data_IF_452457930214
#
_entry.id   IF_452457930214
#
_cell.length_a   1.000
_cell.length_b   1.000
_cell.length_c   1.000
_cell.angle_alpha   90.00
_cell.angle_beta   90.00
_cell.angle_gamma   90.00
#
_symmetry.space_group_name_H-M   'P 1'
#
loop_
_entity.id
_entity.type
_entity.pdbx_description
1 polymer ?
#
# COMPACT_ATOMS: atom_id res chain seq x y z
N UNK A 1 -49.82 -26.31 17.45
CA UNK A 1 -51.21 -26.11 17.74
C UNK A 1 -51.28 -24.23 17.88
N UNK A 2 -52.15 -24.14 17.21
CA UNK A 2 -52.90 -22.40 16.99
C UNK A 2 -51.79 -21.46 16.32
N UNK A 3 -52.39 -21.12 15.27
CA UNK A 3 -51.77 -19.52 14.49
C UNK A 3 -52.58 -18.62 15.17
N UNK A 4 -51.81 -17.57 15.18
CA UNK A 4 -53.06 -16.38 15.25
C UNK A 4 -52.42 -14.87 13.82
N UNK A 5 -53.82 -15.21 13.43
CA UNK A 5 -53.67 -14.45 11.55
C UNK A 5 -54.59 -13.02 12.21
N UNK A 6 -54.01 -11.95 11.82
CA UNK A 6 -55.07 -10.47 11.59
C UNK A 6 -54.80 -10.32 10.38
N UNK A 7 -56.08 -9.89 9.84
CA UNK A 7 -56.40 -9.54 8.22
C UNK A 7 -57.13 -8.05 8.49
N UNK A 8 -56.93 -6.93 8.00
CA UNK A 8 -58.04 -5.77 7.37
C UNK A 8 -58.13 -5.61 6.47
N UNK A 9 -59.06 -5.50 5.55
CA UNK A 9 -59.11 -5.57 4.30
C UNK A 9 -59.63 -4.16 3.66
N UNK A 10 -59.77 -3.28 2.58
CA UNK A 10 -60.74 -2.38 2.55
C UNK A 10 -60.43 -2.29 0.88
N UNK A 11 -61.39 -2.68 0.62
CA UNK A 11 -62.44 -2.34 -1.26
C UNK A 11 -62.39 -0.87 -1.26
N UNK A 12 -62.98 -0.25 -2.11
CA UNK A 12 -62.52 -0.26 -3.86
C UNK A 12 -62.57 1.29 -4.19
N UNK A 13 -62.07 1.27 -5.60
CA UNK A 13 -63.15 0.80 -7.12
C UNK A 13 -61.68 1.55 -7.85
N UNK A 14 -62.41 1.24 -9.28
CA UNK A 14 -61.81 1.36 -10.54
C UNK A 14 -61.94 3.22 -11.10
N UNK A 15 -61.27 3.78 -12.06
CA UNK A 15 -61.83 4.28 -13.13
C UNK A 15 -60.49 4.01 -13.90
N UNK A 16 -60.79 4.24 -14.94
CA UNK A 16 -59.90 4.21 -16.51
C UNK A 16 -60.10 5.01 -17.37
N UNK A 17 -58.65 5.98 -17.58
CA UNK A 17 -59.26 6.73 -19.36
C UNK A 17 -57.59 7.66 -19.27
N UNK A 18 -57.08 8.25 -19.96
CA UNK A 18 -57.23 7.33 -21.79
C UNK A 18 -55.49 7.70 -22.09
N UNK A 19 -55.59 7.90 -23.49
CA UNK A 19 -54.93 7.67 -24.87
C UNK A 19 -53.41 8.49 -24.32
N UNK A 20 -52.38 7.29 -25.33
CA UNK A 20 -51.11 7.83 -25.64
C UNK A 20 -51.08 9.48 -26.11
N UNK A 21 -49.86 10.72 -25.66
CA UNK A 21 -49.50 11.21 -26.56
C UNK A 21 -47.77 10.47 -27.19
N UNK A 22 -47.27 11.12 -28.18
CA UNK A 22 -45.63 10.49 -28.82
C UNK A 22 -44.80 11.31 -27.76
N UNK A 23 -43.66 10.18 -27.83
CA UNK A 23 -42.17 10.59 -27.39
C UNK A 23 -41.48 11.79 -28.02
N UNK A 24 -41.03 12.58 -26.51
CA UNK A 24 -39.78 13.41 -26.88
C UNK A 24 -38.07 12.58 -26.39
N UNK A 25 -37.38 12.19 -26.99
CA UNK A 25 -36.08 11.94 -26.55
C UNK A 25 -35.87 13.20 -26.27
N UNK A 26 -35.74 13.38 -24.90
CA UNK A 26 -34.95 14.72 -24.08
C UNK A 26 -33.83 13.93 -24.17
N UNK A 27 -32.45 14.47 -24.82
CA UNK A 27 -31.07 13.86 -24.17
C UNK A 27 -31.03 14.15 -22.94
N UNK A 28 -30.86 13.32 -22.24
CA UNK A 28 -30.51 13.71 -20.62
C UNK A 28 -29.01 13.80 -20.74
N UNK A 29 -28.73 15.11 -20.68
CA UNK A 29 -27.14 15.14 -20.24
C UNK A 29 -26.84 14.72 -18.74
N UNK A 30 -26.45 13.53 -18.34
CA UNK A 30 -26.10 13.30 -17.46
C UNK A 30 -25.45 14.24 -16.32
N UNK A 31 -26.16 14.45 -15.00
CA UNK A 31 -25.50 15.55 -14.38
C UNK A 31 -24.11 15.21 -13.96
N UNK A 32 -22.99 16.14 -14.44
CA UNK A 32 -21.68 15.79 -13.69
C UNK A 32 -21.46 16.36 -12.49
N UNK A 33 -21.63 15.12 -12.03
CA UNK A 33 -21.26 15.28 -10.06
C UNK A 33 -20.08 15.74 -10.09
N UNK A 34 -20.21 17.12 -8.93
CA UNK A 34 -19.37 17.83 -8.79
C UNK A 34 -17.95 16.52 -8.16
N UNK A 35 -17.16 16.24 -8.71
CA UNK A 35 -15.63 16.10 -8.28
C UNK A 35 -15.17 16.48 -7.13
N UNK A 36 -15.23 16.24 -5.86
CA UNK A 36 -14.93 17.06 -4.63
C UNK A 36 -12.98 16.69 -4.73
N UNK A 37 -12.67 17.63 -3.99
CA UNK A 37 -10.97 18.03 -3.89
C UNK A 37 -10.46 16.71 -2.72
N UNK A 38 -11.46 16.33 -2.08
CA UNK A 38 -11.67 15.10 -1.42
C UNK A 38 -11.26 13.99 -2.37
N UNK A 39 -12.12 14.11 -3.27
CA UNK A 39 -11.86 12.59 -4.57
C UNK A 39 -10.09 12.48 -4.79
N UNK A 40 -9.93 13.61 -5.46
CA UNK A 40 -8.41 14.10 -5.82
C UNK A 40 -7.79 14.13 -4.98
N UNK A 41 -7.74 13.56 -3.41
CA UNK A 41 -7.09 12.98 -2.50
C UNK A 41 -6.73 11.56 -1.59
N UNK A 42 -8.21 10.98 -2.41
CA UNK A 42 -8.86 9.52 -2.50
C UNK A 42 -7.25 8.94 -3.71
N UNK A 43 -7.01 9.73 -4.84
CA UNK A 43 -6.16 9.32 -5.74
C UNK A 43 -4.91 9.34 -5.82
N UNK A 44 -4.50 10.44 -4.98
CA UNK A 44 -3.15 10.95 -4.52
C UNK A 44 -2.04 9.71 -3.90
N UNK A 45 -0.74 9.48 -4.60
CA UNK A 45 -0.01 8.70 -3.91
C UNK A 45 0.61 9.46 -2.69
N UNK A 46 1.39 8.27 -1.83
CA UNK A 46 2.37 9.04 -0.64
C UNK A 46 2.88 10.07 -1.51
N UNK A 47 3.35 11.22 -0.55
CA UNK A 47 3.81 12.61 -0.85
C UNK A 47 3.01 13.79 -1.52
N UNK A 48 1.34 12.85 -1.93
CA UNK A 48 0.75 13.90 -2.41
C UNK A 48 1.39 14.02 -4.13
N UNK A 49 1.62 13.68 -4.84
CA UNK A 49 2.58 12.99 -5.73
C UNK A 49 1.98 11.86 -6.89
N UNK A 50 2.12 12.06 -7.95
CA UNK A 50 1.15 10.74 -8.89
C UNK A 50 2.29 10.58 -8.97
N UNK A 51 2.29 8.99 -9.68
CA UNK A 51 2.91 8.08 -10.19
C UNK A 51 2.61 7.77 -11.69
N UNK A 52 3.89 6.45 -12.53
CA UNK A 52 3.43 6.23 -13.79
C UNK A 52 3.52 4.73 -13.59
N UNK A 53 2.71 3.91 -14.08
CA UNK A 53 3.04 2.23 -14.24
C UNK A 53 4.57 2.36 -14.75
N UNK A 54 5.60 1.06 -14.15
CA UNK A 54 6.62 1.11 -15.49
C UNK A 54 6.33 -0.15 -16.05
N UNK A 55 6.98 -0.48 -17.10
CA UNK A 55 6.88 -2.02 -17.76
C UNK A 55 7.09 -3.06 -17.09
N UNK A 56 6.38 -4.18 -17.34
CA UNK A 56 6.52 -5.67 -16.55
C UNK A 56 8.02 -6.54 -16.53
N UNK A 57 8.66 -6.05 -17.43
CA UNK A 57 10.26 -6.13 -17.95
C UNK A 57 11.24 -5.34 -17.51
N UNK A 58 10.91 -4.44 -16.80
CA UNK A 58 11.82 -3.58 -15.98
C UNK A 58 12.31 -4.35 -15.01
N UNK A 59 13.33 -4.37 -14.63
CA UNK A 59 14.32 -5.56 -13.51
C UNK A 59 13.52 -5.13 -12.05
N UNK A 60 12.63 -3.80 -11.32
CA UNK A 60 12.23 -3.52 -10.38
C UNK A 60 11.12 -4.78 -10.55
N UNK A 61 10.16 -4.55 -11.93
CA UNK A 61 8.70 -5.06 -11.64
C UNK A 61 8.76 -6.19 -11.73
N UNK A 62 10.09 -7.15 -12.49
CA UNK A 62 10.28 -8.48 -12.27
C UNK A 62 10.31 -9.18 -10.97
N UNK A 63 11.50 -8.28 -10.36
CA UNK A 63 11.69 -8.57 -8.81
C UNK A 63 10.32 -8.26 -7.51
N UNK A 64 10.15 -7.59 -7.85
CA UNK A 64 8.64 -7.16 -7.75
C UNK A 64 7.62 -8.25 -7.90
N UNK A 65 7.19 -8.56 -8.87
CA UNK A 65 6.21 -9.94 -9.27
C UNK A 65 7.35 -11.50 -8.76
N UNK A 66 8.44 -11.46 -8.18
CA UNK A 66 9.36 -12.60 -7.59
C UNK A 66 8.34 -12.68 -6.23
N UNK A 67 8.64 -11.25 -5.73
CA UNK A 67 8.20 -11.34 -3.90
C UNK A 67 6.55 -11.39 -4.16
N UNK A 68 5.70 -11.30 -4.75
CA UNK A 68 4.47 -11.06 -4.67
C UNK A 68 4.39 -13.09 -4.87
N UNK A 69 4.86 -13.29 -5.80
CA UNK A 69 4.42 -15.02 -5.39
C UNK A 69 5.46 -15.90 -4.41
N UNK A 70 6.02 -15.54 -3.64
CA UNK A 70 6.36 -15.50 -2.47
C UNK A 70 5.60 -15.26 -1.20
N UNK A 71 4.80 -14.15 -1.63
CA UNK A 71 3.90 -13.58 -0.48
C UNK A 71 2.27 -14.62 -1.03
N UNK A 72 1.92 -14.76 -2.03
CA UNK A 72 1.18 -15.59 -2.75
C UNK A 72 0.98 -17.21 -1.44
N UNK A 73 2.10 -17.89 -1.98
CA UNK A 73 2.73 -18.91 -1.61
C UNK A 73 2.86 -18.85 0.08
N UNK A 74 3.47 -17.91 0.72
CA UNK A 74 3.03 -17.67 2.09
C UNK A 74 1.86 -17.56 2.55
N UNK A 75 0.80 -16.65 2.08
CA UNK A 75 -0.74 -16.92 2.11
C UNK A 75 -1.78 -17.29 2.68
N UNK A 76 -1.17 -19.03 2.00
CA UNK A 76 -2.08 -20.39 1.48
C UNK A 76 -1.35 -20.68 2.88
N UNK A 77 0.14 -20.70 3.47
CA UNK A 77 0.31 -20.96 4.88
C UNK A 77 -0.18 -20.16 6.01
N UNK A 78 -0.57 -18.61 5.70
CA UNK A 78 -1.18 -18.02 7.27
C UNK A 78 -2.59 -18.30 7.16
N UNK A 79 -3.29 -18.61 5.76
CA UNK A 79 -4.78 -18.87 5.90
C UNK A 79 -4.98 -20.24 6.49
N UNK A 80 -4.10 -21.51 6.32
CA UNK A 80 -4.32 -22.91 7.17
C UNK A 80 -3.95 -23.02 8.75
N UNK A 81 -3.08 -21.48 8.69
CA UNK A 81 -3.08 -21.62 10.21
C UNK A 81 -3.92 -20.54 11.22
N UNK A 82 -4.49 -20.21 10.68
CA UNK A 82 -5.69 -18.95 10.87
C UNK A 82 -6.88 -20.18 11.23
N UNK A 83 -7.12 -20.80 10.15
CA UNK A 83 -7.95 -21.96 10.47
C UNK A 83 -7.88 -22.82 11.65
N UNK A 84 -6.78 -23.51 12.00
CA UNK A 84 -6.64 -24.08 12.83
C UNK A 84 -5.16 -24.13 13.46
N UNK A 85 -5.10 -22.94 14.49
CA UNK A 85 -3.86 -22.65 15.19
C UNK A 85 -3.09 -23.13 16.12
N UNK A 86 -4.23 -24.66 16.10
CA UNK A 86 -3.59 -25.79 17.45
C UNK A 86 -2.72 -26.82 16.33
N UNK A 87 -2.95 -27.04 14.96
CA UNK A 87 -2.18 -27.77 14.39
C UNK A 87 -0.95 -26.99 13.09
N UNK A 88 -1.52 -25.66 13.32
CA UNK A 88 0.04 -24.90 12.45
C UNK A 88 1.39 -25.38 13.05
N UNK A 89 2.14 -25.68 11.58
CA UNK A 89 3.82 -26.34 12.45
C UNK A 89 4.92 -25.20 11.98
N UNK A 90 4.16 -24.10 11.06
CA UNK A 90 4.99 -22.89 11.18
C UNK A 90 4.95 -21.82 12.61
N UNK A 91 6.34 -21.74 13.25
CA UNK A 91 6.00 -20.55 13.75
C UNK A 91 6.32 -19.44 13.93
N UNK A 92 6.86 -19.45 12.26
CA UNK A 92 6.60 -17.84 11.74
C UNK A 92 5.42 -17.40 11.48
N UNK A 93 4.28 -18.32 10.95
CA UNK A 93 3.05 -17.96 10.43
C UNK A 93 2.19 -17.67 12.01
N UNK A 94 3.00 -18.45 13.08
CA UNK A 94 1.84 -18.04 14.39
C UNK A 94 2.55 -16.96 14.90
N UNK A 95 4.12 -16.51 14.70
CA UNK A 95 4.60 -15.25 15.18
C UNK A 95 4.05 -13.99 14.55
N UNK A 96 3.74 -14.10 12.80
CA UNK A 96 3.04 -13.50 12.19
C UNK A 96 1.78 -12.87 12.45
N UNK A 97 0.84 -13.75 12.62
CA UNK A 97 -0.79 -14.23 13.01
C UNK A 97 -0.77 -13.51 14.53
N UNK A 98 0.22 -13.41 15.32
CA UNK A 98 -0.41 -12.97 16.61
C UNK A 98 0.24 -11.91 16.43
N UNK A 99 1.36 -11.10 15.37
CA UNK A 99 1.34 -9.51 15.14
C UNK A 99 0.33 -9.14 14.51
N UNK A 100 -0.50 -9.73 14.13
CA UNK A 100 -1.35 -8.82 12.98
C UNK A 100 -3.13 -8.96 13.72
N UNK A 101 -3.01 -9.84 15.08
CA UNK A 101 -3.82 -9.99 15.95
C UNK A 101 -3.71 -8.89 16.50
N UNK A 102 -2.37 -8.46 17.44
CA UNK A 102 -2.20 -7.35 18.46
C UNK A 102 -2.45 -6.39 17.62
N UNK A 103 -2.02 -6.25 16.49
CA UNK A 103 -2.79 -4.92 15.67
C UNK A 103 -4.36 -4.59 15.05
N UNK A 104 -4.95 -5.76 15.07
CA UNK A 104 -6.46 -5.80 15.13
C UNK A 104 -6.92 -5.55 16.31
N UNK A 105 -6.88 -6.26 17.75
CA UNK A 105 -6.86 -5.77 18.73
C UNK A 105 -6.86 -4.05 18.89
N UNK A 106 -6.40 -3.29 18.53
CA UNK A 106 -6.51 -1.60 18.59
C UNK A 106 -7.29 -1.17 16.96
N UNK A 107 -8.07 -0.23 17.44
CA UNK A 107 -7.99 1.00 16.96
C UNK A 107 -7.45 2.13 15.78
N UNK A 108 -8.06 2.82 14.70
CA UNK A 108 -7.30 3.98 14.11
C UNK A 108 -5.99 3.63 13.59
N UNK A 109 -4.97 4.47 13.62
CA UNK A 109 -3.74 4.87 13.94
C UNK A 109 -3.26 3.90 14.60
N UNK A 110 -3.23 3.61 15.72
CA UNK A 110 -2.77 2.73 17.01
C UNK A 110 -2.59 1.13 15.46
N UNK A 111 -3.56 0.50 15.33
CA UNK A 111 -3.52 -0.54 14.24
C UNK A 111 -2.50 -0.64 13.67
N UNK A 112 -2.43 0.42 12.98
CA UNK A 112 -0.68 0.45 12.05
C UNK A 112 0.31 0.38 12.66
N UNK A 113 0.45 1.48 13.81
CA UNK A 113 1.71 1.41 14.87
C UNK A 113 1.85 0.17 15.52
N UNK A 114 0.89 -0.73 16.36
CA UNK A 114 1.44 -1.92 16.89
C UNK A 114 2.10 -2.57 15.72
N UNK A 115 1.52 -2.73 14.65
CA UNK A 115 2.00 -3.82 13.70
C UNK A 115 3.51 -3.04 13.41
N UNK A 116 3.48 -2.28 13.40
CA UNK A 116 4.60 -1.49 13.02
C UNK A 116 5.56 -1.69 14.12
N UNK A 117 5.63 -1.62 15.06
CA UNK A 117 5.86 -1.56 16.54
C UNK A 117 6.72 -3.14 16.92
N UNK A 118 5.74 -4.01 16.44
CA UNK A 118 6.12 -5.69 16.75
C UNK A 118 6.75 -6.26 15.73
N UNK A 119 7.04 -5.79 14.47
CA UNK A 119 7.88 -5.97 13.32
C UNK A 119 8.97 -5.83 13.45
N UNK A 120 9.42 -4.65 14.41
CA UNK A 120 10.41 -3.64 13.98
C UNK A 120 11.09 -4.50 15.86
N UNK A 121 10.62 -5.00 16.80
CA UNK A 121 11.10 -5.46 17.46
C UNK A 121 11.33 -7.13 17.51
N UNK A 122 10.91 -7.73 15.73
CA UNK A 122 10.23 -9.06 15.34
C UNK A 122 11.76 -9.07 14.89
N UNK A 123 12.17 -8.55 14.09
CA UNK A 123 13.38 -8.96 13.57
C UNK A 123 14.49 -7.85 13.54
N UNK A 124 16.01 -8.30 13.34
CA UNK A 124 16.93 -7.57 13.68
C UNK A 124 17.65 -6.82 12.39
N UNK A 125 17.89 -5.62 12.20
CA UNK A 125 18.16 -5.03 11.12
C UNK A 125 19.73 -5.41 10.86
N UNK A 126 19.61 -6.02 9.65
CA UNK A 126 21.62 -6.33 8.94
C UNK A 126 21.01 -6.27 7.28
N UNK A 127 22.48 -6.20 6.51
CA UNK A 127 22.42 -5.34 5.24
C UNK A 127 22.13 -7.29 4.75
N UNK A 128 21.45 -7.19 3.05
CA UNK A 128 21.92 -8.44 2.67
C UNK A 128 23.10 -8.52 2.04
N UNK A 129 23.94 -8.14 2.37
CA UNK A 129 25.32 -8.40 1.88
C UNK A 129 25.97 -8.82 2.86
N UNK A 130 25.21 -8.52 4.13
CA UNK A 130 26.23 -9.43 5.68
C UNK A 130 25.18 -10.41 5.90
N UNK A 131 23.94 -11.02 5.33
CA UNK A 131 22.96 -11.66 5.77
C UNK A 131 23.44 -13.30 4.38
N UNK A 132 23.22 -12.67 3.04
CA UNK A 132 23.51 -13.35 2.14
C UNK A 132 24.84 -13.55 1.11
N UNK A 133 25.52 -12.95 1.13
CA UNK A 133 26.84 -12.45 0.32
C UNK A 133 26.18 -11.61 -1.16
N UNK A 134 25.11 -11.19 -0.97
CA UNK A 134 24.28 -10.54 -2.50
C UNK A 134 24.00 -9.43 -1.76
N UNK A 135 24.01 -7.95 -2.43
CA UNK A 135 23.20 -7.17 -2.48
C UNK A 135 21.17 -7.36 -2.86
N UNK A 136 20.45 -6.54 -1.97
CA UNK A 136 18.96 -6.59 -2.85
C UNK A 136 18.45 -7.53 -2.63
N UNK A 137 18.11 -8.61 -1.75
CA UNK A 137 17.59 -10.02 -2.06
C UNK A 137 16.45 -9.77 -1.17
N UNK A 138 14.43 -9.82 -1.61
CA UNK A 138 13.89 -8.79 -1.06
C UNK A 138 13.34 -10.84 -0.50
N UNK A 139 12.78 -10.62 0.57
CA UNK A 139 12.19 -12.02 1.31
C UNK A 139 10.46 -11.56 1.60
N UNK A 140 9.67 -12.37 1.18
CA UNK A 140 8.33 -12.82 1.74
C UNK A 140 8.54 -12.51 3.41
N UNK A 141 7.25 -11.93 4.23
CA UNK A 141 7.16 -11.92 5.30
C UNK A 141 7.59 -13.59 6.47
N UNK A 142 7.53 -14.61 6.63
CA UNK A 142 7.73 -15.40 6.75
C UNK A 142 8.76 -16.24 6.41
N UNK A 143 9.69 -16.36 5.37
CA UNK A 143 11.09 -16.19 5.47
C UNK A 143 11.98 -15.48 5.76
N UNK A 144 11.32 -14.48 5.54
CA UNK A 144 12.27 -12.92 6.85
C UNK A 144 12.11 -13.17 8.27
N UNK A 145 10.92 -13.66 8.73
CA UNK A 145 10.83 -13.98 10.11
C UNK A 145 11.38 -15.31 11.11
N UNK A 146 11.67 -16.23 9.46
CA UNK A 146 12.60 -17.62 9.57
C UNK A 146 14.86 -17.69 9.84
N UNK A 147 14.64 -16.31 8.76
CA UNK A 147 15.65 -15.51 8.98
C UNK A 147 15.45 -14.56 10.12
N UNK A 148 14.74 -14.20 10.78
CA UNK A 148 15.23 -13.27 12.12
C UNK A 148 16.00 -11.74 12.06
N UNK A 149 16.74 -11.42 10.62
CA UNK A 149 17.07 -10.45 10.19
C UNK A 149 16.82 -10.06 8.69
N UNK A 150 16.97 -9.08 8.66
CA UNK A 150 16.62 -8.15 7.40
C UNK A 150 17.29 -6.96 7.13
N UNK A 151 17.08 -6.35 5.80
CA UNK A 151 16.84 -4.86 5.90
C UNK A 151 15.78 -3.83 5.30
N UNK A 152 15.62 -3.00 4.35
CA UNK A 152 14.71 -1.98 4.48
C UNK A 152 13.44 -2.30 3.82
N UNK A 153 13.70 -2.66 2.63
CA UNK A 153 12.61 -3.77 1.67
C UNK A 153 11.79 -5.06 2.63
N UNK A 154 12.73 -5.58 3.54
CA UNK A 154 12.37 -6.72 3.72
C UNK A 154 10.59 -6.59 5.13
N UNK A 155 10.99 -5.33 5.67
CA UNK A 155 10.57 -5.04 6.89
C UNK A 155 9.68 -4.32 5.81
N UNK A 156 9.71 -3.70 5.28
CA UNK A 156 8.40 -2.89 4.05
C UNK A 156 7.53 -3.86 3.90
N UNK A 157 7.93 -4.86 2.98
CA UNK A 157 7.09 -6.02 3.02
C UNK A 157 6.17 -6.55 3.65
N UNK A 158 6.97 -7.11 4.73
CA UNK A 158 6.38 -7.57 6.01
C UNK A 158 5.60 -6.72 6.73
N UNK A 159 5.31 -5.30 6.50
CA UNK A 159 4.58 -4.69 7.26
C UNK A 159 3.11 -4.25 6.25
N UNK A 160 3.52 -4.41 5.15
CA UNK A 160 2.61 -4.30 3.50
C UNK A 160 1.45 -5.43 3.88
N UNK A 161 2.53 -6.63 4.02
CA UNK A 161 1.83 -7.49 4.42
C UNK A 161 0.91 -8.07 5.45
N UNK A 162 1.48 -7.63 6.69
CA UNK A 162 0.75 -7.59 7.73
C UNK A 162 -0.20 -6.47 7.96
N UNK A 163 -0.40 -5.11 7.31
CA UNK A 163 -1.65 -4.14 7.43
C UNK A 163 -2.62 -4.85 6.41
N UNK A 164 -2.21 -5.58 5.07
CA UNK A 164 -3.44 -6.03 4.21
C UNK A 164 -4.04 -7.33 5.16
N UNK A 165 -3.52 -8.24 6.02
CA UNK A 165 -3.84 -9.09 7.12
C UNK A 165 -4.91 -8.53 8.29
N UNK A 166 -4.28 -7.31 8.02
CA UNK A 166 -4.90 -6.58 9.46
C UNK A 166 -6.61 -6.12 8.98
N UNK A 167 -6.76 -5.77 7.75
CA UNK A 167 -7.82 -5.92 7.07
C UNK A 167 -7.92 -4.52 6.91
N UNK A 168 -6.53 -3.00 6.40
CA UNK A 168 -6.39 -2.12 5.66
C UNK A 168 -6.65 -2.68 4.24
N UNK A 169 -7.75 -1.47 3.80
CA UNK A 169 -8.14 -1.69 2.06
C UNK A 169 -6.52 -1.21 1.37
N UNK A 170 -6.94 -2.45 0.62
CA UNK A 170 -5.63 -2.61 -0.46
C UNK A 170 -5.18 -1.27 -1.08
N UNK A 171 -6.53 0.00 -1.67
CA UNK A 171 -6.11 0.83 -2.18
C UNK A 171 -5.63 1.74 -1.37
N UNK A 172 -5.72 1.77 0.10
CA UNK A 172 -4.53 2.64 0.41
C UNK A 172 -3.16 2.25 1.44
N UNK A 173 -3.28 1.09 0.82
CA UNK A 173 -1.27 0.33 1.14
C UNK A 173 -0.42 0.75 0.08
N UNK A 174 0.96 1.14 0.30
CA UNK A 174 1.70 0.87 -0.40
C UNK A 174 2.81 0.66 0.29
N UNK A 175 3.99 0.10 -1.05
CA UNK A 175 5.32 -0.06 -0.53
C UNK A 175 6.03 1.31 -1.25
N UNK A 176 6.95 2.10 -0.15
CA UNK A 176 7.59 3.37 -1.13
C UNK A 176 9.20 3.13 -1.21
N UNK A 177 9.99 3.51 -1.99
CA UNK A 177 11.18 3.21 -2.12
C UNK A 177 11.51 4.72 -2.90
N UNK A 178 12.19 5.46 -1.57
CA UNK A 178 12.86 6.88 -1.53
C UNK A 178 14.24 6.96 -1.18
N UNK A 179 14.49 8.21 -1.69
CA UNK A 179 16.48 8.13 -1.31
C UNK A 179 16.87 9.77 -0.20
N UNK A 180 17.10 9.32 0.69
CA UNK A 180 17.40 10.16 2.04
C UNK A 180 18.72 10.99 1.41
N UNK A 181 18.36 12.35 1.61
CA UNK A 181 19.14 13.02 0.77
C UNK A 181 20.09 13.60 1.75
N UNK A 182 20.26 12.79 2.66
CA UNK A 182 21.03 13.39 3.91
C UNK A 182 22.26 12.36 3.98
N UNK A 183 22.12 11.60 3.81
CA UNK A 183 22.66 9.90 3.96
C UNK A 183 22.98 9.57 2.82
N UNK A 184 22.24 10.23 1.89
CA UNK A 184 22.86 9.60 0.22
C UNK A 184 22.72 8.21 0.08
N UNK A 185 21.47 7.15 0.60
CA UNK A 185 21.40 5.69 0.53
C UNK A 185 19.77 5.87 0.28
N UNK A 186 19.46 4.93 -0.62
CA UNK A 186 17.47 4.71 -1.03
C UNK A 186 17.84 3.78 0.75
N UNK A 187 16.47 4.12 0.20
CA UNK A 187 15.44 3.02 1.67
C UNK A 187 14.01 2.71 1.37
N UNK A 188 13.36 2.09 2.10
CA UNK A 188 12.19 1.26 1.71
C UNK A 188 10.94 1.16 3.08
N UNK A 189 10.02 1.41 2.70
CA UNK A 189 9.10 1.73 4.02
C UNK A 189 7.81 1.46 3.39
N UNK A 190 7.14 0.58 4.52
CA UNK A 190 5.50 0.31 3.95
C UNK A 190 4.84 2.27 4.46
N UNK A 191 3.45 2.56 3.55
CA UNK A 191 2.65 3.30 3.64
C UNK A 191 1.54 2.86 3.75
N UNK A 192 0.54 3.45 4.81
CA UNK A 192 -0.80 3.17 4.99
C UNK A 192 -1.69 4.75 4.95
N UNK A 193 -2.24 5.02 4.14
CA UNK A 193 -3.55 6.00 4.00
C UNK A 193 -4.88 5.89 5.01
N UNK A 194 -4.35 6.88 6.32
CA UNK A 194 -5.81 6.78 7.39
C UNK A 194 -6.32 8.32 7.63
N UNK A 195 -7.31 8.65 7.81
CA UNK A 195 -8.17 9.90 7.98
C UNK A 195 -7.81 10.80 6.89
N UNK A 196 -7.37 10.43 5.73
CA UNK A 196 -6.97 10.61 4.58
C UNK A 196 -5.58 11.27 4.66
N UNK A 197 -4.75 10.76 5.01
CA UNK A 197 -3.18 11.39 5.19
C UNK A 197 -2.34 9.80 4.89
N UNK A 198 -1.38 9.70 4.56
CA UNK A 198 -0.31 8.82 4.63
C UNK A 198 0.66 8.63 5.85
N UNK A 199 0.84 7.60 6.11
CA UNK A 199 1.66 7.23 7.33
C UNK A 199 2.51 6.24 7.12
N UNK A 200 3.17 6.85 7.18
CA UNK A 200 4.78 5.67 7.54
C UNK A 200 5.06 4.79 8.18
N UNK A 201 5.51 3.77 7.81
CA UNK A 201 5.88 2.34 8.42
C UNK A 201 7.64 2.10 8.64
N UNK A 202 8.06 2.56 8.80
CA UNK A 202 10.37 2.59 9.16
C UNK A 202 10.59 1.99 9.41
N UNK A 203 11.17 0.61 9.79
CA UNK A 203 12.01 0.19 10.60
C UNK A 203 13.18 0.84 11.42
N UNK A 204 13.20 2.06 11.09
CA UNK A 204 14.26 2.89 11.40
C UNK A 204 13.58 3.56 12.85
N UNK A 205 12.31 3.44 13.14
CA UNK A 205 11.45 4.06 14.52
C UNK A 205 10.10 3.57 14.34
N UNK A 206 9.98 3.11 15.76
CA UNK A 206 9.04 2.59 16.32
C UNK A 206 7.04 3.67 16.13
N UNK A 207 7.59 4.99 16.18
CA UNK A 207 6.36 5.67 16.11
C UNK A 207 6.38 5.48 14.24
N UNK A 208 4.95 5.93 13.69
CA UNK A 208 5.19 6.01 12.51
C UNK A 208 4.98 7.24 12.25
N UNK A 209 5.77 7.68 11.10
CA UNK A 209 5.92 9.40 10.56
C UNK A 209 4.98 9.40 9.34
N UNK A 210 4.44 11.23 9.25
CA UNK A 210 3.56 11.35 8.21
C UNK A 210 3.99 11.88 6.88
N UNK A 211 4.06 11.53 5.94
CA UNK A 211 5.00 11.54 4.12
C UNK A 211 5.37 13.09 4.37
N UNK A 212 4.52 14.22 4.76
CA UNK A 212 4.69 15.32 4.72
C UNK A 212 6.01 15.57 5.94
N UNK A 213 6.26 14.98 6.63
CA UNK A 213 7.25 14.85 7.58
C UNK A 213 9.07 14.94 7.05
N UNK A 214 8.75 14.18 5.98
CA UNK A 214 9.90 13.61 5.88
C UNK A 214 10.55 14.35 4.41
N UNK A 215 10.64 15.50 4.84
CA UNK A 215 11.06 17.08 3.90
C UNK A 215 12.91 16.33 3.27
N UNK A 216 13.08 15.52 3.89
CA UNK A 216 14.55 15.05 3.13
C UNK A 216 14.87 13.78 2.43
N UNK A 217 13.55 13.26 1.90
CA UNK A 217 13.37 12.00 1.09
C UNK A 217 12.83 12.10 -0.34
N UNK A 218 13.74 12.08 -0.55
CA UNK A 218 12.80 11.85 -2.69
C UNK A 218 12.18 10.40 -2.82
N UNK A 219 10.59 10.59 -2.55
CA UNK A 219 10.06 8.96 -3.21
C UNK A 219 10.31 8.78 -4.94
N UNK A 220 10.64 7.83 -5.00
CA UNK A 220 11.25 7.27 -6.47
C UNK A 220 10.49 6.29 -6.79
N UNK A 221 9.99 5.54 -6.39
CA UNK A 221 9.14 4.16 -6.92
C UNK A 221 7.97 3.75 -5.52
N UNK A 222 6.79 3.57 -5.80
CA UNK A 222 5.78 2.96 -5.58
C UNK A 222 4.99 1.81 -6.14
N UNK A 223 4.84 0.74 -4.83
CA UNK A 223 4.53 -0.33 -5.16
C UNK A 223 3.10 -1.23 -4.64
N UNK A 224 2.85 -1.59 -5.75
CA UNK A 224 1.16 -2.15 -4.69
C UNK A 224 0.76 -3.41 -5.75
N UNK A 225 -0.30 -3.69 -5.13
CA UNK A 225 -0.72 -5.13 -5.62
C UNK A 225 -1.09 -5.13 -7.43
N UNK A 226 -1.18 -4.12 -7.64
CA UNK A 226 -1.32 -3.73 -9.30
C UNK A 226 0.52 -3.33 -10.08
N UNK A 227 1.35 -3.60 -9.28
CA UNK A 227 2.49 -3.78 -9.83
C UNK A 227 3.44 -2.07 -9.39
N UNK A 228 4.86 -1.92 -9.86
CA UNK A 228 5.63 -0.71 -9.83
C UNK A 228 5.31 0.54 -10.52
N UNK A 229 5.37 1.19 -9.79
CA UNK A 229 4.86 2.93 -10.63
C UNK A 229 6.22 3.46 -10.20
N UNK A 230 6.88 4.36 -10.87
CA UNK A 230 7.68 5.39 -10.95
C UNK A 230 7.26 6.43 -10.47
N UNK A 231 7.89 7.66 -9.82
CA UNK A 231 6.72 8.85 -9.00
C UNK A 231 7.17 10.05 -10.28
N UNK A 232 6.26 10.41 -10.84
CA UNK A 232 6.59 11.69 -11.49
C UNK A 232 7.24 12.66 -10.72
N UNK A 233 8.15 13.24 -11.24
CA UNK A 233 8.72 14.52 -11.27
C UNK A 233 7.62 15.27 -11.61
N UNK A 234 7.33 16.39 -10.50
CA UNK A 234 6.13 17.05 -10.90
C UNK A 234 6.30 18.34 -9.66
N UNK A 235 7.07 19.48 -9.87
CA UNK A 235 6.62 20.10 -9.11
C UNK A 235 5.22 21.14 -9.39
N UNK A 236 4.22 21.05 -8.69
CA UNK A 236 2.93 21.99 -8.68
C UNK A 236 3.57 23.47 -8.28
N UNK A 237 4.35 24.28 -9.15
CA UNK A 237 4.50 25.63 -9.01
C UNK A 237 4.22 25.88 -10.26
N UNK A 238 3.57 26.46 -10.38
CA UNK A 238 3.19 27.06 -11.79
C UNK A 238 4.10 28.55 -12.36
N UNK A 239 4.47 27.57 -13.53
CA UNK A 239 5.54 28.45 -14.60
C UNK A 239 6.74 28.81 -14.20
N UNK A 240 7.79 27.90 -13.84
CA UNK A 240 9.07 28.21 -14.71
C UNK A 240 9.97 27.21 -15.85
N UNK A 241 10.24 27.71 -17.22
CA UNK A 241 10.61 27.05 -17.93
C UNK A 241 12.53 26.95 -17.34
N UNK A 242 13.39 25.70 -16.80
CA UNK A 242 14.23 25.54 -16.71
C UNK A 242 14.70 24.84 -17.91
N UNK A 243 15.75 25.33 -18.53
CA UNK A 243 16.76 24.48 -20.02
C UNK A 243 17.39 23.11 -19.34
N UNK A 244 17.02 22.35 -20.28
CA UNK A 244 18.41 21.19 -20.10
C UNK A 244 19.65 21.44 -20.73
N UNK A 245 20.47 21.05 -19.53
CA UNK A 245 22.26 21.46 -19.61
C UNK A 245 22.16 20.28 -20.93
N UNK A 246 23.72 20.81 -21.97
CA UNK A 246 24.12 19.58 -23.14
C UNK A 246 25.28 18.78 -22.81
N UNK A 247 24.96 17.51 -23.43
CA UNK A 247 25.65 16.31 -22.94
C UNK A 247 26.97 16.14 -22.30
N UNK A 248 28.06 17.25 -22.68
CA UNK A 248 29.41 17.36 -22.36
C UNK A 248 29.86 17.53 -21.04
N UNK A 249 28.43 17.64 -20.12
CA UNK A 249 28.71 17.71 -18.43
C UNK A 249 29.16 16.64 -17.79
N UNK A 250 28.09 15.42 -18.81
CA UNK A 250 27.89 13.75 -18.31
C UNK A 250 29.54 13.49 -18.08
N UNK A 251 30.65 13.39 -19.02
CA UNK A 251 32.01 13.38 -18.79
C UNK A 251 32.57 13.71 -17.70
N UNK A 252 32.06 14.59 -16.68
CA UNK A 252 33.05 14.86 -15.47
C UNK A 252 32.90 14.54 -14.30
N UNK A 253 31.57 12.95 -14.04
CA UNK A 253 31.06 12.79 -13.01
C UNK A 253 31.79 11.56 -12.77
N UNK A 254 32.09 10.83 -13.58
CA UNK A 254 32.61 9.11 -13.57
C UNK A 254 34.17 9.10 -13.02
N UNK A 255 34.47 10.15 -12.48
CA UNK A 255 35.99 9.96 -11.73
C UNK A 255 36.09 10.42 -10.22
N UNK A 256 35.19 10.63 -9.41
CA UNK A 256 35.18 10.26 -7.95
C UNK A 256 34.10 9.37 -7.59
N UNK A 257 34.81 8.27 -7.62
CA UNK A 257 34.50 7.42 -6.41
C UNK A 257 35.57 6.34 -6.17
N UNK A 258 36.33 7.07 -4.51
CA UNK A 258 36.98 6.30 -4.02
C UNK A 258 36.50 6.25 -2.46
#
# INVERSE_FOLDING_TARGET
MRNFSFTRAWRATFLACGLAVSGVCAAGAAPLLPFHASDLLRFAEPFSRSATTLPDDNVLSEKWRRVEREIDAEMLVLALCDEDPRHCSSPEARKFLAIVEAGKAKQGRARAGEINRALNLAIRPVSDLALYGEVDVWRAPLALLAQGAGDCEDYAIAKFVALRAAGFDVGDLRLVIMRDTLRQEDHAVASVRLDGRWWLLDNRRMAMVEDVQLLHHQPLFVLDLNGVRHYRDAPIMAGVQTRMPEPAELLKLSLRVK
#
